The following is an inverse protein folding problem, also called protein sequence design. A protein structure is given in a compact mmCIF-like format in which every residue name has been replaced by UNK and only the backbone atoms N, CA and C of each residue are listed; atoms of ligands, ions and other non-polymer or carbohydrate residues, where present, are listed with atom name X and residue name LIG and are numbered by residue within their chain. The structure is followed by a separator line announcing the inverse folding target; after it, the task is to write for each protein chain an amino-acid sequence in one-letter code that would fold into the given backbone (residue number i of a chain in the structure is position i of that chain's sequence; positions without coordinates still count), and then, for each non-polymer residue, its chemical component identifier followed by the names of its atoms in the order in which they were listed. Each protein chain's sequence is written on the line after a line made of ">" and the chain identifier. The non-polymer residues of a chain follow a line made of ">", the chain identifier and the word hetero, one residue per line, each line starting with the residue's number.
data_IF_761752961961
#
_entry.id   IF_761752961961
#
_cell.length_a   1.000
_cell.length_b   1.000
_cell.length_c   1.000
_cell.angle_alpha   90.00
_cell.angle_beta   90.00
_cell.angle_gamma   90.00
#
_symmetry.space_group_name_H-M   'P 1'
#
loop_
_entity.id
_entity.type
_entity.pdbx_description
1 polymer ?
#
# COMPACT_ATOMS: atom_id res chain seq x y z
N UNK A 1 -0.99 0.48 23.69
CA UNK A 1 -0.38 -0.05 25.04
C UNK A 1 0.83 1.21 25.61
N UNK A 2 0.29 1.42 26.72
CA UNK A 2 0.92 2.62 27.84
C UNK A 2 0.95 1.53 29.47
N UNK A 3 2.56 1.65 29.46
CA UNK A 3 3.03 0.51 30.49
C UNK A 3 3.84 1.72 31.19
N UNK A 4 3.02 2.02 33.11
CA UNK A 4 4.09 3.16 33.76
C UNK A 4 3.95 1.94 35.09
N UNK A 5 5.54 2.56 35.24
CA UNK A 5 6.11 1.91 36.53
C UNK A 5 6.45 2.76 37.58
N UNK A 6 5.98 2.89 38.74
CA UNK A 6 5.92 3.25 39.92
C UNK A 6 6.41 2.71 41.01
N UNK A 7 7.37 2.64 41.41
CA UNK A 7 8.65 2.16 42.45
C UNK A 7 8.62 3.12 43.60
N UNK A 8 8.09 2.80 44.74
CA UNK A 8 8.11 3.11 46.03
C UNK A 8 8.64 1.96 47.15
N UNK A 9 9.90 2.09 47.22
CA UNK A 9 10.84 0.93 48.41
C UNK A 9 10.99 -0.12 47.67
N UNK A 10 10.61 -1.22 48.24
CA UNK A 10 11.04 -2.50 47.87
C UNK A 10 10.15 -3.34 46.63
N UNK A 11 8.62 -2.49 46.73
CA UNK A 11 7.84 -2.95 45.86
C UNK A 11 7.61 -2.19 44.25
N UNK A 12 7.22 -2.75 43.69
CA UNK A 12 6.81 -2.37 42.64
C UNK A 12 5.28 -2.24 42.12
N UNK A 13 4.64 -1.27 41.61
CA UNK A 13 3.70 -1.13 41.03
C UNK A 13 3.53 -0.55 39.96
N UNK A 14 3.01 -1.40 39.02
CA UNK A 14 2.62 -1.55 37.64
C UNK A 14 1.20 -0.87 37.41
N UNK A 15 1.05 0.51 36.31
CA UNK A 15 0.17 0.45 35.50
C UNK A 15 -0.03 0.00 34.39
N UNK A 16 -1.06 -0.82 34.23
CA UNK A 16 -1.55 -0.90 32.16
C UNK A 16 -2.40 -0.13 32.03
N UNK A 17 -2.14 0.20 31.37
CA UNK A 17 -3.70 1.25 30.28
C UNK A 17 -3.73 0.87 28.99
N UNK A 18 -4.84 -0.09 28.44
CA UNK A 18 -4.88 -0.55 27.01
C UNK A 18 -6.10 -0.32 26.40
N UNK A 19 -6.47 0.05 25.30
CA UNK A 19 -7.64 -0.29 24.52
C UNK A 19 -7.52 -1.11 23.40
N UNK A 20 -8.46 -1.72 23.42
CA UNK A 20 -8.52 -2.58 21.99
C UNK A 20 -9.70 -2.57 21.24
N UNK A 21 -10.11 -2.68 20.14
CA UNK A 21 -11.31 -2.08 19.05
C UNK A 21 -10.97 -3.61 18.63
N UNK A 22 -12.75 -3.69 18.00
CA UNK A 22 -13.32 -5.17 17.90
C UNK A 22 -13.56 -4.74 16.40
N UNK A 23 -13.00 -5.38 15.69
CA UNK A 23 -13.26 -5.32 14.31
C UNK A 23 -14.52 -5.56 13.11
N UNK A 24 -15.05 -6.58 14.37
CA UNK A 24 -16.27 -7.20 13.98
C UNK A 24 -17.65 -6.08 14.36
N UNK A 25 -17.96 -5.79 15.46
CA UNK A 25 -18.57 -4.60 16.21
C UNK A 25 -18.33 -3.43 15.90
N UNK A 26 -17.23 -3.08 15.60
CA UNK A 26 -16.56 -1.59 15.40
C UNK A 26 -17.14 -1.02 16.61
N UNK A 27 -16.58 -1.82 17.59
CA UNK A 27 -16.75 -1.40 19.31
C UNK A 27 -15.24 -1.18 20.10
N UNK A 28 -15.15 -0.70 20.69
CA UNK A 28 -13.48 0.11 21.37
C UNK A 28 -14.02 -0.33 23.11
N UNK A 29 -13.11 -0.89 23.41
CA UNK A 29 -13.05 -1.27 24.61
C UNK A 29 -11.75 -0.40 25.63
N UNK A 30 -12.16 -0.11 26.65
CA UNK A 30 -11.09 -0.01 27.16
C UNK A 30 -10.37 -1.01 28.77
N UNK A 31 -9.33 -0.66 28.92
CA UNK A 31 -8.42 -1.57 29.83
C UNK A 31 -7.61 -1.15 30.72
N UNK A 32 -7.85 -1.15 32.48
CA UNK A 32 -7.02 -0.73 33.33
C UNK A 32 -7.00 -1.32 34.24
N UNK A 33 -5.46 -1.88 34.55
CA UNK A 33 -4.85 -2.49 35.63
C UNK A 33 -3.84 -2.40 36.53
N UNK A 34 -3.62 -2.63 37.26
CA UNK A 34 -2.47 -2.50 38.33
C UNK A 34 -1.67 -4.12 38.85
N UNK A 35 -0.80 -4.06 39.11
CA UNK A 35 0.05 -5.33 39.32
C UNK A 35 1.18 -4.63 40.53
N UNK A 36 1.07 -5.43 41.59
CA UNK A 36 2.37 -5.35 42.56
C UNK A 36 2.59 -6.38 42.08
N UNK A 37 4.18 -6.20 42.40
CA UNK A 37 5.11 -7.29 42.13
C UNK A 37 5.42 -8.56 41.12
N UNK A 38 4.87 -7.76 40.46
CA UNK A 38 4.54 -8.32 38.79
C UNK A 38 2.90 -8.99 39.19
N UNK A 39 2.42 -9.09 40.09
CA UNK A 39 1.00 -10.01 39.86
C UNK A 39 -0.39 -9.01 39.83
N UNK A 40 -1.04 -9.62 38.83
CA UNK A 40 -2.41 -8.48 39.27
C UNK A 40 -2.67 -8.62 40.42
N UNK A 41 -3.37 -6.94 40.55
CA UNK A 41 -3.97 -6.72 41.94
C UNK A 41 -5.04 -5.87 41.75
N UNK A 42 -5.03 -4.77 41.30
CA UNK A 42 -6.59 -4.25 41.04
C UNK A 42 -6.72 -4.00 39.56
N UNK A 43 -8.29 -3.79 39.26
CA UNK A 43 -8.63 -3.68 37.82
C UNK A 43 -9.79 -3.36 37.76
N UNK A 44 -10.11 -2.43 36.65
CA UNK A 44 -11.27 -1.25 36.44
C UNK A 44 -12.46 -2.06 35.52
N UNK A 45 -13.42 -1.90 36.10
CA UNK A 45 -14.66 -2.67 35.38
C UNK A 45 -15.26 -1.42 34.81
N UNK A 46 -14.77 -0.82 33.70
CA UNK A 46 -15.57 0.18 32.66
C UNK A 46 -17.34 0.04 32.68
N UNK A 47 -17.94 -1.15 32.60
CA UNK A 47 -19.08 -1.12 32.48
C UNK A 47 -19.68 -0.99 33.68
N UNK A 48 -19.89 -1.31 35.26
CA UNK A 48 -20.33 -1.03 36.18
C UNK A 48 -19.51 0.44 37.00
N UNK A 49 -18.27 1.16 36.01
CA UNK A 49 -17.29 1.94 36.87
C UNK A 49 -16.74 1.42 38.08
N UNK A 50 -16.46 0.48 38.36
CA UNK A 50 -16.31 -0.13 39.67
C UNK A 50 -14.93 -0.73 39.65
N UNK A 51 -14.02 -0.43 40.25
CA UNK A 51 -12.65 -1.18 40.33
C UNK A 51 -12.86 -2.62 41.37
N UNK A 52 -12.55 -4.04 41.64
CA UNK A 52 -11.94 -4.81 41.69
C UNK A 52 -10.90 -5.66 42.05
N UNK A 53 -10.70 -6.20 43.04
CA UNK A 53 -9.76 -6.89 43.18
C UNK A 53 -9.33 -7.93 42.89
N UNK A 54 -8.33 -8.57 42.47
CA UNK A 54 -7.57 -9.92 41.72
C UNK A 54 -6.82 -11.13 42.87
N UNK A 55 -6.83 -10.27 44.19
CA UNK A 55 -6.16 -11.18 44.88
C UNK A 55 -6.82 -10.46 46.44
N UNK A 56 -5.80 -11.34 47.87
CA UNK A 56 -6.62 -11.03 49.02
C UNK A 56 -5.84 -9.47 49.36
N UNK A 57 -4.81 -9.09 48.98
CA UNK A 57 -3.84 -8.17 49.26
C UNK A 57 -4.60 -6.64 48.70
N UNK A 58 -4.99 -6.95 47.99
CA UNK A 58 -6.14 -5.85 47.41
C UNK A 58 -7.52 -5.55 47.41
N UNK A 59 -7.87 -6.51 48.08
CA UNK A 59 -9.48 -6.97 49.15
C UNK A 59 -9.40 -5.53 49.96
N UNK A 60 -8.51 -5.62 50.51
CA UNK A 60 -8.25 -5.00 51.91
C UNK A 60 -8.03 -3.26 51.51
N UNK A 61 -8.20 -3.06 50.13
CA UNK A 61 -8.17 -1.34 49.87
C UNK A 61 -8.83 -1.12 48.77
N UNK A 62 -9.77 -1.95 48.33
CA UNK A 62 -10.72 -1.70 47.07
C UNK A 62 -11.65 -0.74 47.58
N UNK A 63 -12.25 -0.70 48.74
CA UNK A 63 -13.57 -0.01 49.11
C UNK A 63 -12.91 1.49 49.13
N UNK A 64 -11.64 1.47 50.01
CA UNK A 64 -11.45 2.54 49.62
C UNK A 64 -11.13 3.15 48.13
N UNK A 65 -10.79 2.59 47.23
CA UNK A 65 -11.07 3.07 45.72
C UNK A 65 -12.17 3.84 45.17
N UNK A 66 -13.24 2.57 45.65
CA UNK A 66 -14.26 2.51 45.30
C UNK A 66 -14.72 3.93 45.85
N UNK A 67 -13.94 4.00 47.15
CA UNK A 67 -15.04 5.34 47.77
C UNK A 67 -14.45 7.11 46.87
N UNK A 68 -12.86 7.16 46.55
CA UNK A 68 -12.66 8.03 45.68
C UNK A 68 -12.71 7.95 43.89
N UNK A 69 -13.95 8.24 44.11
CA UNK A 69 -14.67 8.48 42.41
C UNK A 69 -13.45 9.38 41.32
N UNK A 70 -12.49 9.80 42.20
CA UNK A 70 -11.60 10.81 41.04
C UNK A 70 -10.66 10.06 40.65
N UNK A 71 -10.14 8.44 40.89
CA UNK A 71 -9.39 7.65 40.63
C UNK A 71 -10.32 7.03 39.26
N UNK A 72 -11.39 6.93 39.05
CA UNK A 72 -12.33 6.39 37.94
C UNK A 72 -12.57 7.79 37.18
N UNK A 73 -12.54 8.54 37.43
CA UNK A 73 -12.28 10.04 36.22
C UNK A 73 -11.35 10.10 35.77
N UNK A 74 -10.26 10.22 36.20
CA UNK A 74 -9.15 10.22 35.85
C UNK A 74 -8.72 8.71 34.71
N UNK A 75 -8.87 7.25 34.98
CA UNK A 75 -9.14 6.35 34.24
C UNK A 75 -9.98 6.62 33.18
N UNK A 76 -10.90 7.02 33.17
CA UNK A 76 -12.13 7.19 31.89
C UNK A 76 -11.09 8.57 30.90
N UNK A 77 -11.36 9.66 32.22
CA UNK A 77 -10.53 10.55 30.72
C UNK A 77 -9.10 10.42 30.12
N UNK A 78 -8.50 9.45 30.71
CA UNK A 78 -7.10 8.89 29.59
C UNK A 78 -7.70 7.56 28.67
N UNK A 79 -8.69 6.88 28.70
CA UNK A 79 -9.20 5.74 28.26
C UNK A 79 -9.56 6.78 27.07
N UNK A 80 -10.67 7.89 27.50
CA UNK A 80 -11.22 8.65 26.25
C UNK A 80 -10.44 9.47 25.45
N UNK A 81 -9.72 9.76 26.22
CA UNK A 81 -9.47 10.98 25.59
C UNK A 81 -7.77 11.13 25.36
N UNK A 82 -7.24 9.98 25.74
CA UNK A 82 -5.81 9.19 24.99
C UNK A 82 -5.51 8.48 24.41
N UNK A 83 -6.08 7.32 25.21
CA UNK A 83 -5.84 5.92 24.76
C UNK A 83 -7.00 5.26 23.02
N UNK A 84 -7.97 5.88 22.98
CA UNK A 84 -9.46 5.40 22.29
C UNK A 84 -8.75 6.40 20.90
N UNK A 85 -8.87 8.11 20.85
CA UNK A 85 -8.19 8.65 19.74
C UNK A 85 -6.60 8.11 19.30
N UNK A 86 -5.68 7.39 20.04
CA UNK A 86 -4.46 7.02 19.61
C UNK A 86 -4.63 5.56 18.97
N UNK A 87 -5.56 4.89 19.52
CA UNK A 87 -6.29 3.38 18.46
C UNK A 87 -6.63 3.89 17.56
N UNK A 88 -7.66 4.52 17.19
CA UNK A 88 -7.93 4.88 16.00
C UNK A 88 -6.76 5.38 14.88
N UNK A 89 -6.18 6.29 15.33
CA UNK A 89 -4.79 7.10 14.41
C UNK A 89 -3.84 5.88 13.78
N UNK A 90 -3.31 5.11 15.08
CA UNK A 90 -2.49 3.62 14.68
C UNK A 90 -3.62 2.41 13.78
N UNK A 91 -4.50 2.43 13.98
CA UNK A 91 -5.67 1.58 12.89
C UNK A 91 -5.86 2.12 11.80
N UNK A 92 -6.20 3.82 12.04
CA UNK A 92 -6.23 4.41 10.35
C UNK A 92 -5.15 3.53 9.81
N UNK A 93 -5.42 3.30 8.55
CA UNK A 93 -4.10 3.29 7.79
C UNK A 93 -3.60 4.93 7.42
N UNK A 94 -2.20 5.12 8.15
CA UNK A 94 -1.87 6.44 8.51
C UNK A 94 -1.00 6.78 7.00
N UNK A 95 -1.36 6.41 6.47
CA UNK A 95 -0.68 6.58 5.24
C UNK A 95 -1.75 6.61 3.87
N UNK A 96 -1.44 7.46 2.82
CA UNK A 96 -2.26 6.27 1.46
C UNK A 96 -1.35 5.03 0.83
N UNK A 97 -2.01 4.20 0.54
CA UNK A 97 -1.50 3.02 0.03
C UNK A 97 -0.46 3.55 -1.47
N UNK A 98 0.69 3.99 -1.55
CA UNK A 98 1.55 3.98 -2.61
C UNK A 98 1.74 2.67 -3.64
N UNK A 99 1.79 2.73 -4.69
CA UNK A 99 1.76 2.29 -6.10
C UNK A 99 3.59 3.30 -5.86
N UNK A 100 4.50 2.20 -6.80
CA UNK A 100 5.51 3.03 -7.17
C UNK A 100 6.18 2.36 -8.04
N UNK A 101 6.63 3.22 -9.26
CA UNK A 101 6.99 2.36 -10.71
C UNK A 101 8.61 3.16 -10.53
N UNK A 102 9.75 2.63 -10.84
CA UNK A 102 10.87 2.98 -11.51
C UNK A 102 11.57 2.53 -12.35
N UNK A 103 12.55 3.02 -12.69
CA UNK A 103 13.43 1.93 -13.86
C UNK A 103 13.13 2.25 -15.03
N UNK A 104 11.68 2.97 -15.35
CA UNK A 104 10.96 3.29 -16.76
C UNK A 104 11.68 4.09 -17.73
N UNK A 105 11.26 3.39 -18.88
CA UNK A 105 11.89 4.58 -20.19
C UNK A 105 11.25 4.01 -21.28
N UNK A 106 11.23 4.98 -22.15
CA UNK A 106 11.05 6.11 -21.90
C UNK A 106 10.05 7.04 -21.05
N UNK A 107 9.84 8.36 -20.68
CA UNK A 107 8.68 8.84 -19.66
C UNK A 107 7.36 9.13 -20.03
N UNK A 108 7.38 7.65 -20.96
CA UNK A 108 5.89 8.00 -21.17
C UNK A 108 5.04 6.38 -20.73
N UNK A 109 4.91 6.89 -18.69
CA UNK A 109 4.35 5.76 -18.22
C UNK A 109 3.02 6.04 -18.19
N UNK A 110 2.19 5.17 -17.51
CA UNK A 110 0.55 5.15 -17.10
C UNK A 110 0.83 4.40 -15.50
N UNK A 111 0.05 5.07 -14.51
CA UNK A 111 -0.45 4.19 -13.69
C UNK A 111 -1.32 4.07 -13.09
N UNK A 112 -2.27 3.40 -12.26
CA UNK A 112 -3.20 3.53 -11.93
C UNK A 112 -4.05 2.53 -11.35
N UNK A 113 -5.22 2.87 -10.25
CA UNK A 113 -5.79 1.50 -9.60
C UNK A 113 -6.96 1.00 -10.34
N UNK A 114 -6.83 -0.33 -9.87
CA UNK A 114 -8.20 -0.89 -10.69
C UNK A 114 -9.01 -1.32 -9.68
N UNK A 115 -10.35 -2.07 -9.67
CA UNK A 115 -10.87 -2.55 -8.57
C UNK A 115 -11.87 -3.52 -9.34
N UNK A 116 -11.76 -4.92 -9.01
CA UNK A 116 -12.32 -5.91 -9.75
C UNK A 116 -12.30 -5.80 -11.11
N UNK A 117 -11.40 -5.25 -11.52
CA UNK A 117 -11.07 -4.94 -12.93
C UNK A 117 -10.97 -3.64 -13.84
N UNK A 118 -12.34 -2.94 -13.12
CA UNK A 118 -12.20 -1.79 -13.60
C UNK A 118 -11.85 -0.64 -12.78
N UNK A 119 -11.24 0.88 -13.79
CA UNK A 119 -10.22 1.64 -13.05
C UNK A 119 -10.59 2.58 -12.31
N UNK A 120 -10.44 2.73 -11.44
CA UNK A 120 -10.64 4.01 -10.06
C UNK A 120 -10.37 5.16 -10.13
N UNK A 121 -11.02 6.07 -10.08
CA UNK A 121 -10.44 7.59 -9.46
C UNK A 121 -10.88 8.06 -8.49
N UNK A 122 -11.82 7.55 -7.83
CA UNK A 122 -12.36 8.05 -6.35
C UNK A 122 -10.97 7.48 -5.24
N UNK A 123 -10.52 8.97 -4.58
CA UNK A 123 -9.70 8.60 -3.46
C UNK A 123 -7.96 8.27 -4.17
N UNK A 124 -8.27 8.31 -5.60
CA UNK A 124 -6.65 8.07 -5.92
C UNK A 124 -6.06 9.32 -6.16
N UNK A 125 -5.20 9.40 -5.87
CA UNK A 125 -4.33 10.95 -6.19
C UNK A 125 -2.89 10.61 -7.15
N UNK A 126 -2.57 11.08 -7.92
CA UNK A 126 -0.96 10.99 -8.63
C UNK A 126 -0.20 11.83 -8.58
N UNK A 127 1.00 11.17 -8.16
CA UNK A 127 2.58 11.34 -7.68
C UNK A 127 3.32 12.48 -9.13
N UNK A 128 4.11 12.94 -9.03
CA UNK A 128 4.63 13.50 -9.82
C UNK A 128 5.87 12.76 -10.65
N UNK A 129 5.90 12.84 -12.07
CA UNK A 129 7.30 11.74 -12.37
C UNK A 129 8.59 12.93 -12.40
N UNK A 130 9.18 11.83 -11.79
CA UNK A 130 10.71 12.54 -11.71
C UNK A 130 11.75 11.50 -12.27
N UNK A 131 12.62 12.16 -12.74
CA UNK A 131 13.92 11.85 -13.37
C UNK A 131 15.14 10.78 -12.35
N UNK A 132 15.62 9.80 -12.26
CA UNK A 132 16.33 9.25 -12.01
C UNK A 132 17.71 9.53 -12.46
N UNK A 133 18.86 9.48 -11.51
CA UNK A 133 20.44 9.79 -12.29
C UNK A 133 20.73 9.12 -13.86
N UNK A 134 20.57 7.77 -13.34
CA UNK A 134 20.50 6.69 -14.61
C UNK A 134 19.86 7.26 -16.23
N UNK A 135 19.34 8.44 -16.00
CA UNK A 135 18.76 8.63 -17.15
C UNK A 135 17.11 7.73 -17.67
N UNK A 136 16.64 6.76 -16.08
CA UNK A 136 15.38 6.62 -16.40
C UNK A 136 14.03 6.95 -15.21
N UNK A 137 13.02 6.97 -15.60
CA UNK A 137 12.35 7.85 -14.86
C UNK A 137 11.54 6.90 -13.59
N UNK A 138 10.42 7.72 -12.77
CA UNK A 138 10.30 7.09 -11.47
C UNK A 138 8.53 7.87 -11.34
N UNK A 139 7.59 7.26 -11.27
CA UNK A 139 6.36 7.38 -10.60
C UNK A 139 5.87 6.95 -9.39
N UNK A 140 4.53 7.86 -8.68
CA UNK A 140 3.81 6.86 -8.08
C UNK A 140 2.07 7.34 -7.84
N UNK A 141 1.51 6.11 -7.45
CA UNK A 141 0.30 6.70 -7.43
C UNK A 141 -0.30 5.85 -5.84
N UNK A 142 -1.31 7.11 -5.23
CA UNK A 142 -1.56 7.02 -4.01
C UNK A 142 -3.26 6.88 -3.93
N UNK A 143 -3.44 5.69 -3.09
CA UNK A 143 -5.11 5.48 -2.49
C UNK A 143 -5.40 5.49 -1.20
N UNK A 144 -6.29 6.24 -1.03
CA UNK A 144 -6.95 6.29 0.17
C UNK A 144 -7.54 5.58 0.55
N UNK A 145 -6.89 4.30 1.35
CA UNK A 145 -7.42 2.80 1.94
C UNK A 145 -7.98 3.61 3.29
N UNK A 146 -8.07 4.45 3.87
CA UNK A 146 -9.24 4.91 5.46
C UNK A 146 -10.64 4.27 4.76
N UNK A 147 -10.79 4.84 3.60
CA UNK A 147 -12.80 3.91 3.66
C UNK A 147 -12.96 2.88 3.22
N UNK A 148 -11.91 1.73 2.80
CA UNK A 148 -11.50 0.28 1.99
C UNK A 148 -11.70 -0.70 3.24
N UNK A 149 -12.66 -1.27 3.62
CA UNK A 149 -13.14 -2.60 4.33
C UNK A 149 -11.77 -3.63 4.04
N UNK A 150 -10.98 -4.12 5.04
CA UNK A 150 -9.98 -5.28 4.88
C UNK A 150 -10.25 -6.52 4.12
N UNK A 151 -11.50 -6.76 4.14
CA UNK A 151 -11.99 -8.22 3.32
C UNK A 151 -11.71 -7.66 1.80
N UNK A 152 -12.08 -6.25 1.10
CA UNK A 152 -11.80 -6.09 0.02
C UNK A 152 -10.28 -5.57 -0.81
N UNK A 153 -9.84 -5.31 -0.03
CA UNK A 153 -7.99 -5.01 -0.17
C UNK A 153 -7.34 -6.32 -1.34
N UNK A 154 -8.01 -7.46 -1.21
CA UNK A 154 -7.54 -8.10 -2.24
C UNK A 154 -7.99 -7.99 -3.98
N UNK A 155 -9.35 -7.17 -3.81
CA UNK A 155 -9.84 -6.43 -5.07
C UNK A 155 -9.29 -5.32 -5.74
N UNK A 156 -8.10 -4.93 -5.11
CA UNK A 156 -7.50 -3.36 -5.02
C UNK A 156 -6.37 -4.16 -6.17
N UNK A 157 -5.45 -3.29 -7.58
CA UNK A 157 -4.85 -3.68 -8.17
C UNK A 157 -4.14 -2.54 -8.75
N UNK A 158 -2.58 -2.19 -8.33
CA UNK A 158 -2.35 -1.28 -9.08
C UNK A 158 -1.86 -1.15 -10.52
N UNK A 159 -1.35 -0.65 -11.41
CA UNK A 159 -1.36 -1.12 -12.50
C UNK A 159 -0.02 -0.18 -13.20
N UNK A 160 0.43 -0.68 -13.68
CA UNK A 160 1.66 0.29 -14.21
C UNK A 160 1.67 -0.38 -16.05
N UNK A 161 1.80 0.83 -16.56
CA UNK A 161 1.72 0.19 -18.33
C UNK A 161 2.37 1.26 -18.85
N UNK A 162 3.64 1.23 -20.05
CA UNK A 162 4.31 1.60 -20.77
C UNK A 162 3.30 2.25 -21.96
N UNK A 163 3.29 3.51 -22.42
CA UNK A 163 2.33 3.81 -23.52
C UNK A 163 3.08 3.22 -24.83
N UNK A 164 1.92 2.88 -25.32
CA UNK A 164 1.67 2.30 -26.79
C UNK A 164 2.70 2.96 -27.71
N UNK A 165 2.89 4.11 -27.73
CA UNK A 165 3.34 4.78 -28.92
C UNK A 165 4.49 4.58 -28.96
N UNK A 166 5.45 3.75 -28.01
CA UNK A 166 6.92 3.83 -27.74
C UNK A 166 7.03 1.70 -28.41
N UNK A 167 5.77 1.09 -28.79
CA UNK A 167 6.01 -0.28 -29.01
C UNK A 167 5.88 -0.21 -30.78
N UNK A 168 5.59 0.91 -31.00
CA UNK A 168 5.25 0.74 -32.50
C UNK A 168 6.29 1.25 -33.10
N UNK A 169 7.98 0.36 -33.09
CA UNK A 169 8.52 0.45 -34.12
C UNK A 169 7.95 0.10 -35.46
N UNK A 170 8.62 1.10 -36.82
CA UNK A 170 7.69 0.68 -37.97
C UNK A 170 8.02 -0.41 -38.45
N UNK A 171 6.90 -1.12 -38.69
CA UNK A 171 7.01 -2.30 -39.59
C UNK A 171 7.29 -2.07 -41.50
N UNK A 172 6.97 -0.89 -41.11
CA UNK A 172 6.61 -0.37 -43.01
C UNK A 172 8.33 -0.55 -42.82
N UNK A 173 9.43 -0.10 -41.80
CA UNK A 173 10.70 -0.30 -43.02
C UNK A 173 11.35 -1.26 -43.18
N UNK A 174 10.69 -2.70 -42.69
CA UNK A 174 11.02 -4.04 -43.32
C UNK A 174 10.55 -4.30 -44.70
N UNK A 175 9.19 -4.26 -44.74
CA UNK A 175 8.63 -4.38 -46.02
C UNK A 175 9.04 -3.84 -47.29
N UNK A 176 9.49 -2.63 -46.58
CA UNK A 176 10.53 -1.88 -48.08
C UNK A 176 11.72 -2.22 -48.20
N UNK A 177 12.03 -2.79 -47.88
CA UNK A 177 13.44 -3.40 -47.81
C UNK A 177 13.72 -4.75 -48.83
N UNK A 178 12.28 -5.42 -48.63
CA UNK A 178 11.61 -6.99 -49.28
C UNK A 178 11.35 -6.35 -50.70
N UNK A 179 10.62 -5.93 -50.81
CA UNK A 179 9.93 -5.28 -51.68
C UNK A 179 11.33 -4.51 -52.92
N UNK A 180 11.77 -3.74 -52.81
CA UNK A 180 13.23 -3.13 -53.29
C UNK A 180 13.79 -4.23 -54.32
N UNK A 181 14.37 -5.32 -52.76
CA UNK A 181 15.23 -6.16 -52.71
C UNK A 181 14.83 -6.78 -53.96
N UNK A 182 13.70 -7.74 -54.34
CA UNK A 182 12.87 -8.45 -55.13
C UNK A 182 12.83 -7.72 -56.39
N UNK A 183 12.57 -6.58 -56.52
CA UNK A 183 12.31 -5.88 -57.85
C UNK A 183 13.56 -5.69 -59.06
N UNK A 184 15.42 -5.34 -57.81
CA UNK A 184 16.35 -5.20 -58.64
C UNK A 184 16.65 -6.48 -59.09
N UNK A 185 16.15 -7.99 -58.18
CA UNK A 185 16.85 -8.90 -58.46
C UNK A 185 15.54 -9.31 -59.87
N UNK A 186 14.70 -8.79 -60.29
CA UNK A 186 13.56 -9.53 -61.15
C UNK A 186 14.35 -8.31 -62.92
N UNK A 187 14.63 -7.14 -62.17
CA UNK A 187 15.21 -6.27 -63.21
C UNK A 187 16.46 -6.68 -64.02
N UNK A 188 17.30 -7.26 -63.36
CA UNK A 188 18.46 -7.54 -63.01
C UNK A 188 18.44 -8.93 -64.57
N UNK A 189 17.56 -9.52 -64.00
CA UNK A 189 17.04 -11.44 -64.65
C UNK A 189 16.29 -10.84 -65.75
N UNK A 190 15.66 -9.94 -65.76
CA UNK A 190 14.90 -9.47 -66.63
C UNK A 190 16.48 -8.61 -67.97
N UNK A 191 16.63 -8.18 -67.00
CA UNK A 191 18.46 -7.15 -67.88
C UNK A 191 18.76 -8.29 -68.51
N UNK A 192 19.39 -9.59 -68.11
CA UNK A 192 20.11 -11.07 -68.26
C UNK A 192 19.49 -11.69 -69.75
N UNK A 193 18.30 -11.76 -69.18
CA UNK A 193 17.64 -12.82 -70.45
C UNK A 193 17.84 -11.64 -71.81
N UNK A 194 17.21 -10.60 -71.63
CA UNK A 194 17.39 -9.62 -72.91
C UNK A 194 18.66 -9.62 -73.48
N UNK A 195 19.63 -9.14 -72.53
CA UNK A 195 21.29 -8.78 -73.14
C UNK A 195 21.54 -10.63 -74.32
N UNK A 196 20.79 -11.57 -73.51
CA UNK A 196 21.84 -12.98 -73.99
C UNK A 196 21.09 -13.28 -75.12
N UNK A 197 19.56 -12.97 -75.39
CA UNK A 197 18.73 -13.11 -76.15
C UNK A 197 19.01 -11.76 -77.44
N UNK A 198 19.55 -10.94 -77.10
CA UNK A 198 20.22 -9.90 -78.42
C UNK A 198 21.61 -10.74 -78.78
N UNK A 199 22.55 -11.10 -77.72
CA UNK A 199 23.82 -11.91 -78.37
C UNK A 199 23.20 -12.77 -78.86
N UNK A 200 22.49 -13.65 -78.67
CA UNK A 200 21.78 -15.42 -79.77
C UNK A 200 21.12 -14.67 -80.88
N UNK A 201 20.89 -13.63 -81.08
CA UNK A 201 20.46 -12.79 -82.19
C UNK A 201 21.48 -12.41 -83.30
N UNK A 202 22.12 -11.86 -82.54
CA UNK A 202 23.68 -11.17 -83.58
C UNK A 202 24.15 -12.03 -83.52
N UNK A 203 24.84 -13.42 -83.27
CA UNK A 203 25.34 -14.64 -83.42
C UNK A 203 24.96 -15.35 -84.73
N UNK A 204 23.71 -15.73 -84.83
CA UNK A 204 22.63 -15.66 -85.47
C UNK A 204 22.29 -15.41 -87.23
N UNK A 205 22.87 -14.41 -86.99
CA UNK A 205 22.89 -13.50 -88.63
C UNK A 205 24.30 -13.09 -89.23
N UNK A 206 25.52 -14.51 -89.01
CA UNK A 206 26.60 -14.09 -89.56
C UNK A 206 26.79 -15.63 -90.33
#
# INVERSE_FOLDING_TARGET
>A
MVCSLFSSGKEIIQQIIRCDWDEETDNTFGHVKYGNNGEDFITLDTKTETWFATNSKAEVIIDEWNADKTKYEIAKYILQNGCLPLLKVFKSPSSPVTCHATGFFPDKGIMFWRKDGEEIHEGVEHGDLLPNDDGSFQMSVYLEALKIPPEDWGRYECVFQLSDDVVKKPIGMIVGITAAGVFVIIVAAVGFTVIKNRKGKETSQK
#
